data_IF_610537254242
#
_entry.id   IF_610537254242
#
_cell.length_a   1.000
_cell.length_b   1.000
_cell.length_c   1.000
_cell.angle_alpha   90.00
_cell.angle_beta   90.00
_cell.angle_gamma   90.00
#
_symmetry.space_group_name_H-M   'P 1'
#
loop_
_entity.id
_entity.type
_entity.pdbx_description
1 polymer ?
#
# COMPACT_ATOMS: atom_id res chain seq x y z
N UNK A 1 4.25 13.18 9.95
CA UNK A 1 5.04 13.66 9.04
C UNK A 1 6.40 12.86 8.56
N UNK A 2 6.79 11.70 9.29
CA UNK A 2 7.90 10.80 9.45
C UNK A 2 7.53 9.93 7.81
N UNK A 3 6.02 9.28 8.08
CA UNK A 3 5.71 7.96 7.38
C UNK A 3 6.09 8.49 5.55
N UNK A 4 5.61 9.99 5.80
CA UNK A 4 5.90 10.54 4.33
C UNK A 4 6.55 10.57 3.73
N UNK A 5 7.69 10.94 4.99
CA UNK A 5 9.11 11.15 4.04
C UNK A 5 10.11 9.83 3.59
N UNK A 6 9.33 8.43 4.58
CA UNK A 6 9.86 7.34 4.38
C UNK A 6 8.75 7.00 2.59
N UNK A 7 7.98 6.95 2.23
CA UNK A 7 7.52 6.89 1.35
C UNK A 7 7.98 8.04 0.17
N UNK A 8 8.10 9.10 0.10
CA UNK A 8 9.59 9.66 -0.57
C UNK A 8 10.22 9.40 -0.72
N UNK A 9 11.12 8.73 0.28
CA UNK A 9 12.37 8.12 -0.29
C UNK A 9 12.25 6.92 -0.91
N UNK A 10 11.07 6.27 -0.58
CA UNK A 10 11.57 4.92 -1.24
C UNK A 10 11.04 5.23 -3.07
N UNK A 11 9.96 6.35 -3.08
CA UNK A 11 9.68 6.83 -4.10
C UNK A 11 11.06 7.31 -5.04
N UNK A 12 12.29 8.02 -4.50
CA UNK A 12 13.46 8.69 -4.75
C UNK A 12 14.21 7.09 -4.86
N UNK A 13 14.41 5.98 -4.37
CA UNK A 13 14.80 4.68 -4.78
C UNK A 13 14.33 3.81 -6.14
N UNK A 14 12.82 4.17 -5.82
CA UNK A 14 12.40 3.22 -7.18
C UNK A 14 12.64 4.40 -8.31
N UNK A 15 12.92 5.89 -8.63
CA UNK A 15 13.21 6.79 -9.91
C UNK A 15 14.56 6.60 -10.16
N UNK A 16 15.74 5.95 -9.24
CA UNK A 16 16.51 6.04 -9.59
C UNK A 16 17.23 5.15 -10.91
N UNK A 17 18.13 5.87 -11.69
CA UNK A 17 18.43 5.26 -12.79
C UNK A 17 19.27 4.11 -12.83
N UNK A 18 20.47 3.40 -11.86
CA UNK A 18 20.38 2.06 -11.40
C UNK A 18 19.55 0.97 -11.44
N UNK A 19 18.46 1.07 -11.57
CA UNK A 19 17.77 0.06 -11.99
C UNK A 19 17.99 -0.58 -13.64
N UNK A 20 18.15 0.17 -14.55
CA UNK A 20 17.69 0.08 -16.05
C UNK A 20 19.34 -0.35 -16.36
N UNK A 21 20.30 -1.01 -15.99
CA UNK A 21 21.45 -1.29 -16.09
C UNK A 21 22.66 -1.61 -15.27
N UNK A 22 23.22 -2.77 -15.72
CA UNK A 22 23.67 -3.96 -15.13
C UNK A 22 23.48 -4.47 -13.90
N UNK A 23 24.48 -6.07 -13.46
CA UNK A 23 24.38 -6.94 -12.74
C UNK A 23 25.64 -6.59 -11.99
N UNK A 24 25.32 -5.15 -11.00
CA UNK A 24 26.85 -5.23 -9.88
C UNK A 24 26.11 -5.39 -8.71
N UNK A 25 26.73 -6.65 -8.29
CA UNK A 25 26.62 -6.89 -6.93
C UNK A 25 26.53 -6.09 -6.02
N UNK A 26 27.63 -4.81 -6.18
CA UNK A 26 27.60 -3.33 -5.06
C UNK A 26 26.05 -2.97 -5.12
N UNK A 27 25.18 -2.60 -6.70
CA UNK A 27 24.41 -2.06 -6.72
C UNK A 27 23.02 -2.85 -5.92
N UNK A 28 23.03 -4.04 -5.78
CA UNK A 28 22.56 -5.41 -4.99
C UNK A 28 21.81 -4.43 -3.87
N UNK A 29 23.55 -4.88 -3.21
CA UNK A 29 23.84 -4.94 -1.75
C UNK A 29 23.29 -3.24 -1.28
N UNK A 30 24.00 -2.24 -2.19
CA UNK A 30 22.87 -1.32 -1.33
C UNK A 30 21.66 -0.91 -1.91
N UNK A 31 20.89 -1.42 -2.71
CA UNK A 31 19.35 -1.30 -2.30
C UNK A 31 19.01 -1.93 -1.11
N UNK A 32 19.53 -3.81 -0.66
CA UNK A 32 19.30 -4.10 0.31
C UNK A 32 19.31 -3.38 1.34
N UNK A 33 20.50 -2.87 1.52
CA UNK A 33 21.13 -2.06 2.55
C UNK A 33 20.08 -0.80 3.13
N UNK A 34 19.24 -0.12 1.78
CA UNK A 34 18.32 0.83 2.12
C UNK A 34 16.73 0.35 2.34
N UNK A 35 16.76 -0.57 1.85
CA UNK A 35 15.59 -1.19 2.02
C UNK A 35 15.17 -2.09 3.56
N UNK A 36 16.48 -2.68 4.30
CA UNK A 36 16.17 -2.94 5.36
C UNK A 36 16.29 -1.86 6.58
N UNK A 37 16.76 -0.41 5.87
CA UNK A 37 17.26 0.61 6.74
C UNK A 37 15.54 1.44 6.79
N UNK A 38 15.18 1.04 5.80
CA UNK A 38 13.69 2.06 5.83
C UNK A 38 12.63 1.30 6.29
N UNK A 39 12.90 -0.45 6.44
CA UNK A 39 11.70 -1.15 7.17
C UNK A 39 11.89 -1.27 8.89
N UNK A 40 13.42 -1.05 9.10
CA UNK A 40 13.75 -0.91 10.74
C UNK A 40 13.21 0.54 11.09
N UNK A 41 13.27 1.76 10.03
CA UNK A 41 12.40 2.81 10.77
C UNK A 41 10.87 2.53 10.57
N UNK A 42 10.18 2.11 9.62
CA UNK A 42 8.71 1.56 9.66
C UNK A 42 8.54 1.05 10.97
N UNK A 43 9.14 -0.13 11.35
CA UNK A 43 9.11 -0.76 12.45
C UNK A 43 8.97 -0.03 13.65
N UNK A 44 10.40 0.66 13.95
CA UNK A 44 10.62 1.45 14.94
C UNK A 44 9.68 3.16 15.29
N UNK A 45 8.89 3.39 14.38
CA UNK A 45 8.21 4.39 14.44
C UNK A 45 7.08 4.41 15.82
N UNK A 46 7.02 5.16 16.34
CA UNK A 46 6.06 5.44 17.48
C UNK A 46 5.55 7.03 16.88
N UNK A 47 3.99 6.63 17.01
CA UNK A 47 3.27 7.58 17.07
C UNK A 47 2.54 8.21 17.99
N UNK A 48 3.33 9.36 18.52
CA UNK A 48 3.03 10.17 19.20
C UNK A 48 1.99 10.73 19.23
N UNK A 49 0.86 11.49 20.19
CA UNK A 49 0.16 12.93 20.21
C UNK A 49 0.62 13.67 20.85
N UNK A 50 0.97 14.83 20.66
CA UNK A 50 1.91 16.28 20.96
C UNK A 50 1.16 16.10 22.32
N UNK A 51 1.88 16.48 23.73
CA UNK A 51 0.99 16.59 25.04
C UNK A 51 0.57 17.86 25.20
N UNK A 52 0.25 18.99 24.06
CA UNK A 52 0.14 20.35 24.27
C UNK A 52 -1.54 19.80 23.93
N UNK A 53 -2.21 18.77 22.97
CA UNK A 53 -3.61 17.83 22.23
C UNK A 53 -3.64 16.96 22.94
N UNK A 54 -2.94 16.52 24.15
CA UNK A 54 -3.44 15.51 24.83
C UNK A 54 -4.87 15.57 25.58
N UNK A 55 -4.81 17.06 26.40
CA UNK A 55 -5.75 17.25 26.94
C UNK A 55 -7.07 17.86 26.55
N UNK A 56 -6.91 17.97 24.95
CA UNK A 56 -8.03 18.41 24.59
C UNK A 56 -8.78 17.67 23.72
N UNK A 57 -7.98 16.18 23.42
CA UNK A 57 -8.34 15.42 22.55
C UNK A 57 -8.89 13.89 23.31
N UNK A 58 -10.69 13.52 22.68
CA UNK A 58 -11.73 12.82 22.99
C UNK A 58 -10.68 11.34 22.85
N UNK A 59 -10.72 10.69 23.92
CA UNK A 59 -10.84 8.98 23.60
C UNK A 59 -10.82 8.87 22.31
N UNK A 60 -11.84 8.30 21.48
CA UNK A 60 -12.23 8.03 20.41
C UNK A 60 -11.67 9.23 19.25
N UNK A 61 -11.23 10.31 19.12
CA UNK A 61 -10.48 10.99 18.22
C UNK A 61 -8.68 10.58 18.69
N UNK A 62 -8.67 10.26 19.60
CA UNK A 62 -7.02 9.78 20.04
C UNK A 62 -6.94 8.70 18.93
N UNK A 63 -8.11 7.17 19.37
CA UNK A 63 -7.88 6.09 18.72
C UNK A 63 -7.74 6.24 16.95
N UNK A 64 -9.14 7.14 16.89
CA UNK A 64 -8.98 7.44 15.15
C UNK A 64 -7.37 7.97 14.78
N UNK A 65 -6.94 8.95 15.57
CA UNK A 65 -5.50 9.36 15.12
C UNK A 65 -4.71 8.34 14.70
N UNK A 66 -4.62 7.48 15.89
CA UNK A 66 -3.24 6.29 16.31
C UNK A 66 -3.57 5.62 15.33
N UNK A 67 -5.04 4.89 14.96
CA UNK A 67 -5.64 4.09 14.27
C UNK A 67 -5.12 4.27 12.61
N UNK A 68 -5.36 5.75 12.04
CA UNK A 68 -5.17 6.25 11.05
C UNK A 68 -3.25 5.85 10.57
N UNK A 69 -2.97 7.06 11.83
CA UNK A 69 -1.30 6.92 11.53
C UNK A 69 -0.68 5.21 11.55
N UNK A 70 -1.30 4.20 12.37
CA UNK A 70 -0.77 3.02 11.96
C UNK A 70 -1.34 2.21 10.63
N UNK A 71 -2.41 2.80 10.24
CA UNK A 71 -2.55 2.48 8.48
C UNK A 71 -1.59 2.65 7.57
N UNK A 72 -1.29 3.96 8.00
CA UNK A 72 -0.22 4.36 7.12
C UNK A 72 0.76 3.92 7.53
N UNK A 73 1.55 3.85 8.14
CA UNK A 73 2.74 2.90 8.62
C UNK A 73 2.46 1.41 7.90
N UNK A 74 1.04 0.61 7.91
CA UNK A 74 1.24 -0.62 7.26
C UNK A 74 1.12 -0.76 5.91
N UNK A 75 0.61 0.68 5.40
CA UNK A 75 0.41 0.76 3.65
C UNK A 75 2.13 1.18 3.20
N UNK A 76 2.17 2.37 4.13
CA UNK A 76 3.91 2.42 3.30
C UNK A 76 5.25 1.16 3.40
N UNK A 77 4.55 -0.09 4.37
CA UNK A 77 5.33 -1.21 4.67
C UNK A 77 5.07 -2.05 3.44
N UNK A 78 3.93 -2.50 3.10
CA UNK A 78 3.26 -3.11 2.03
C UNK A 78 4.05 -2.11 0.65
N UNK A 79 4.09 -0.78 0.42
CA UNK A 79 4.86 -0.63 -0.25
C UNK A 79 6.03 -0.53 -0.67
N UNK A 80 6.87 -0.58 0.20
CA UNK A 80 8.18 -0.76 0.51
C UNK A 80 8.61 -2.82 0.05
N UNK A 81 7.91 -3.03 0.26
CA UNK A 81 7.85 -4.85 -0.03
C UNK A 81 8.08 -5.01 -1.45
N UNK A 82 6.96 -3.99 -2.61
CA UNK A 82 6.24 -3.45 -4.01
C UNK A 82 7.42 -3.13 -4.45
N UNK A 83 8.23 -1.97 -3.92
CA UNK A 83 9.14 -1.47 -4.56
C UNK A 83 11.00 -1.98 -4.75
N UNK A 84 10.84 -2.62 -3.80
CA UNK A 84 12.19 -2.90 -3.32
C UNK A 84 11.96 -4.46 -2.42
N UNK A 85 11.64 -5.18 -3.85
CA UNK A 85 10.90 -7.18 -3.28
C UNK A 85 12.10 -7.52 -2.84
N UNK A 86 12.66 -8.05 -1.35
CA UNK A 86 13.17 -9.43 -0.98
C UNK A 86 12.71 -10.33 -1.12
N UNK A 87 13.54 -11.98 -1.03
CA UNK A 87 13.27 -12.61 -0.99
C UNK A 87 12.12 -13.53 -0.05
N UNK A 88 12.02 -13.31 0.90
CA UNK A 88 11.17 -13.66 2.30
C UNK A 88 9.64 -12.61 2.38
N UNK A 89 9.73 -11.80 1.35
CA UNK A 89 8.72 -11.02 1.63
C UNK A 89 7.17 -11.41 1.41
N UNK A 90 7.16 -12.33 0.66
CA UNK A 90 6.17 -13.21 0.51
C UNK A 90 5.41 -13.84 1.65
N UNK A 91 6.46 -14.25 2.46
CA UNK A 91 6.40 -14.72 4.21
C UNK A 91 5.26 -13.55 4.70
N UNK A 92 6.19 -12.33 4.88
CA UNK A 92 5.44 -11.47 6.08
C UNK A 92 4.47 -10.82 5.10
N UNK A 93 4.06 -10.49 3.83
CA UNK A 93 3.62 -9.50 3.27
C UNK A 93 1.49 -9.97 3.72
N UNK A 94 1.18 -11.17 3.80
CA UNK A 94 -0.26 -11.61 4.34
C UNK A 94 0.11 -10.87 5.87
N UNK A 95 0.88 -11.35 6.68
CA UNK A 95 0.41 -10.36 8.19
C UNK A 95 0.72 -9.06 8.20
N UNK A 96 1.10 -8.35 7.23
CA UNK A 96 1.38 -6.88 7.33
C UNK A 96 -0.52 -6.68 6.90
N UNK A 97 -1.08 -7.02 5.24
CA UNK A 97 -2.49 -6.87 4.52
C UNK A 97 -2.99 -7.19 5.80
N UNK A 98 -3.12 -8.34 6.71
CA UNK A 98 -4.28 -8.65 7.76
C UNK A 98 -4.20 -7.69 9.01
N UNK A 99 -2.86 -7.11 9.16
CA UNK A 99 -3.23 -5.95 10.01
C UNK A 99 -3.78 -4.69 9.46
N UNK A 100 -3.35 -4.82 8.48
CA UNK A 100 -4.20 -3.36 7.93
C UNK A 100 -5.48 -3.43 7.67
N UNK A 101 -5.99 -4.36 6.87
CA UNK A 101 -7.37 -5.02 6.89
C UNK A 101 -8.22 -4.68 8.55
N UNK A 102 -7.95 -5.36 9.31
CA UNK A 102 -7.68 -5.21 10.63
C UNK A 102 -8.32 -3.92 10.86
N UNK A 103 -7.26 -3.27 10.96
CA UNK A 103 -7.22 -1.40 11.37
C UNK A 103 -8.50 -0.86 9.98
N UNK A 104 -8.62 -1.19 9.00
CA UNK A 104 -9.51 -0.62 8.26
C UNK A 104 -11.04 -0.90 8.85
N UNK A 105 -10.87 -2.04 9.47
CA UNK A 105 -12.19 -2.34 9.99
C UNK A 105 -12.48 -1.87 11.42
N UNK A 106 -11.72 -1.19 12.17
CA UNK A 106 -11.61 -0.34 12.96
C UNK A 106 -12.20 0.96 13.01
N UNK A 107 -11.81 1.30 11.59
CA UNK A 107 -11.69 3.05 11.36
C UNK A 107 -13.70 2.95 10.86
N UNK A 108 -14.27 4.04 11.40
CA UNK A 108 -15.26 3.87 10.51
C UNK A 108 -15.22 4.70 9.38
N UNK A 109 -14.09 5.19 8.86
CA UNK A 109 -14.39 5.76 7.27
C UNK A 109 -12.57 5.67 8.04
N UNK A 110 -11.88 5.09 5.96
CA UNK A 110 -10.33 5.74 5.72
C UNK A 110 -10.08 7.15 5.65
N UNK A 111 -9.41 8.22 6.29
CA UNK A 111 -8.99 9.27 5.91
C UNK A 111 -8.73 10.15 4.94
N UNK A 112 -7.56 8.74 4.33
CA UNK A 112 -6.89 9.06 3.06
C UNK A 112 -7.06 8.13 1.94
N UNK A 113 -7.06 8.33 1.03
CA UNK A 113 -7.31 7.23 -0.09
C UNK A 113 -6.01 6.52 -0.33
N UNK A 114 -4.64 6.84 -0.17
CA UNK A 114 -3.52 6.40 -0.45
C UNK A 114 -3.15 5.10 0.41
N UNK A 115 -2.82 5.00 1.51
CA UNK A 115 -3.35 3.45 2.23
C UNK A 115 -4.41 2.88 1.66
N UNK A 116 -5.45 2.76 1.56
CA UNK A 116 -6.71 2.28 1.02
C UNK A 116 -6.20 1.82 -0.34
N UNK A 117 -5.59 2.83 -0.85
CA UNK A 117 -5.10 2.37 -2.93
C UNK A 117 -4.30 1.16 -2.46
N UNK A 118 -2.98 1.44 -1.55
CA UNK A 118 -2.01 0.34 -1.74
C UNK A 118 -2.37 -0.71 -0.74
N UNK A 119 -3.38 -0.70 0.10
CA UNK A 119 -3.74 -2.29 0.74
C UNK A 119 -4.90 -2.84 -0.59
N UNK A 120 -5.61 -2.14 -1.47
CA UNK A 120 -6.59 -2.73 -2.22
C UNK A 120 -5.18 -3.58 -3.32
N UNK A 121 -4.44 -2.70 -3.68
CA UNK A 121 -3.59 -3.45 -4.83
C UNK A 121 -2.62 -4.44 -4.09
N UNK A 122 -2.63 -4.78 -2.61
CA UNK A 122 -2.47 -6.11 -2.97
C UNK A 122 -3.54 -7.40 -2.01
N UNK A 123 -4.97 -6.88 -2.27
CA UNK A 123 -6.24 -7.88 -1.86
C UNK A 123 -5.52 -8.87 -3.38
N UNK A 124 -5.35 -10.20 -3.18
CA UNK A 124 -5.52 -11.09 -3.95
C UNK A 124 -7.16 -12.32 -4.05
N UNK A 125 -7.13 -12.14 -2.60
CA UNK A 125 -8.11 -13.31 -2.48
C UNK A 125 -9.53 -12.37 -2.65
N UNK A 126 -10.74 -13.18 -2.85
CA UNK A 126 -11.76 -12.25 -3.09
C UNK A 126 -12.73 -12.04 -2.15
N UNK A 127 -12.81 -12.58 -0.65
CA UNK A 127 -12.63 -11.91 0.64
C UNK A 127 -12.30 -10.68 0.82
N UNK A 128 -10.83 -10.71 0.59
CA UNK A 128 -9.96 -9.38 1.04
C UNK A 128 -10.77 -8.61 -0.09
N UNK A 129 -10.86 -8.41 -1.61
CA UNK A 129 -11.37 -7.75 -2.54
C UNK A 129 -12.68 -7.21 -2.05
N UNK A 130 -13.63 -7.71 -1.43
CA UNK A 130 -14.87 -7.61 -1.17
C UNK A 130 -14.73 -6.48 0.24
N UNK A 131 -14.00 -7.09 1.03
CA UNK A 131 -13.72 -6.16 2.17
C UNK A 131 -13.39 -4.56 2.02
N UNK A 132 -11.93 -4.99 0.61
CA UNK A 132 -11.89 -3.33 0.11
C UNK A 132 -13.15 -2.86 -0.27
N UNK A 133 -13.73 -3.49 -0.91
CA UNK A 133 -15.23 -2.64 -1.96
C UNK A 133 -15.84 -2.24 -0.90
N UNK A 134 -16.62 -2.51 0.20
CA UNK A 134 -17.24 -2.62 1.38
C UNK A 134 -16.30 -0.68 1.53
N UNK A 135 -15.41 -0.94 2.27
CA UNK A 135 -14.66 0.41 3.19
C UNK A 135 -15.40 1.51 1.62
N UNK A 136 -14.44 1.13 0.23
CA UNK A 136 -14.34 2.28 -0.91
C UNK A 136 -16.11 2.43 -0.85
N UNK A 137 -17.42 1.54 -1.26
CA UNK A 137 -18.29 2.22 -1.06
C UNK A 137 -18.74 2.95 0.14
N UNK A 138 -18.42 2.61 1.30
CA UNK A 138 -18.60 3.84 2.96
C UNK A 138 -18.35 5.07 2.31
N UNK A 139 -17.41 5.44 2.09
CA UNK A 139 -16.13 6.61 1.54
C UNK A 139 -16.91 7.05 0.52
N UNK A 140 -17.36 6.68 -0.43
CA UNK A 140 -17.79 6.66 -1.77
C UNK A 140 -19.38 7.93 -1.03
N UNK A 141 -20.29 7.26 -0.63
CA UNK A 141 -21.45 7.36 0.24
C UNK A 141 -20.91 8.50 1.49
N UNK A 142 -20.66 8.68 2.35
CA UNK A 142 -20.15 9.12 3.34
C UNK A 142 -19.33 10.68 2.89
N UNK A 143 -18.65 10.82 2.03
CA UNK A 143 -17.72 11.90 1.21
C UNK A 143 -18.22 12.32 -0.22
N UNK A 144 -19.03 11.84 -0.56
CA UNK A 144 -19.00 12.48 -1.91
C UNK A 144 -18.17 12.91 -3.02
N UNK A 145 -17.07 12.39 -2.45
CA UNK A 145 -15.27 13.18 -3.11
C UNK A 145 -14.86 12.18 -4.42
N UNK A 146 -15.45 12.51 -5.62
CA UNK A 146 -15.01 12.27 -6.99
C UNK A 146 -13.74 11.05 -6.86
N UNK A 147 -12.49 11.59 -6.16
CA UNK A 147 -11.43 10.66 -6.00
C UNK A 147 -11.60 9.09 -5.77
N UNK A 148 -12.33 9.18 -4.86
CA UNK A 148 -12.71 7.66 -4.35
C UNK A 148 -13.35 6.85 -5.60
N UNK A 149 -14.48 7.20 -6.05
CA UNK A 149 -15.02 6.75 -7.41
C UNK A 149 -13.86 6.75 -8.73
N UNK A 150 -12.70 6.90 -8.78
CA UNK A 150 -11.81 7.32 -9.79
C UNK A 150 -11.03 5.98 -9.28
N UNK A 151 -10.28 6.56 -7.56
CA UNK A 151 -9.45 5.09 -7.13
C UNK A 151 -10.24 3.96 -7.13
N UNK A 152 -11.37 3.79 -7.33
CA UNK A 152 -11.91 2.61 -6.98
C UNK A 152 -12.01 2.07 -8.79
N UNK A 153 -12.40 2.59 -9.77
CA UNK A 153 -12.10 2.09 -11.16
C UNK A 153 -10.94 1.81 -11.71
N UNK A 154 -10.11 2.53 -11.28
CA UNK A 154 -8.69 2.14 -11.07
C UNK A 154 -8.30 0.87 -10.27
N UNK A 155 -8.35 0.20 -8.87
CA UNK A 155 -7.97 -0.77 -8.51
C UNK A 155 -9.19 -2.24 -8.90
N UNK A 156 -10.35 -1.72 -9.76
CA UNK A 156 -11.18 -2.67 -10.37
C UNK A 156 -10.08 -3.09 -11.75
N UNK A 157 -9.77 -2.04 -12.53
CA UNK A 157 -9.03 -2.13 -13.21
C UNK A 157 -7.70 -3.47 -13.08
N UNK A 158 -7.14 -2.93 -12.12
CA UNK A 158 -5.84 -3.47 -11.75
C UNK A 158 -6.21 -4.99 -11.48
N UNK A 159 -7.02 -5.28 -10.48
CA UNK A 159 -7.62 -6.45 -10.64
C UNK A 159 -8.14 -7.11 -11.62
N UNK A 160 -8.57 -6.48 -12.30
CA UNK A 160 -9.05 -7.33 -13.64
C UNK A 160 -7.70 -7.79 -14.62
N UNK A 161 -6.40 -6.97 -14.80
CA UNK A 161 -5.36 -7.43 -15.25
C UNK A 161 -4.76 -8.19 -14.70
N UNK A 162 -4.79 -8.39 -12.75
CA UNK A 162 -4.13 -9.38 -12.24
C UNK A 162 -4.98 -10.99 -12.65
N UNK A 163 -6.01 -10.88 -12.69
CA UNK A 163 -6.91 -11.74 -13.01
C UNK A 163 -6.39 -12.78 -14.64
N UNK A 164 -6.75 -11.71 -15.40
CA UNK A 164 -6.50 -12.02 -16.99
C UNK A 164 -4.90 -12.48 -17.42
N UNK A 165 -3.88 -12.26 -16.54
CA UNK A 165 -3.12 -12.57 -16.11
C UNK A 165 -2.73 -13.97 -16.00
N UNK A 166 -3.32 -14.05 -14.76
CA UNK A 166 -3.22 -15.46 -14.10
C UNK A 166 -3.83 -16.81 -15.20
N UNK A 167 -4.96 -16.14 -16.10
CA UNK A 167 -5.40 -17.21 -16.68
C UNK A 167 -5.15 -17.61 -17.62
N UNK A 168 -4.22 -16.38 -18.45
CA UNK A 168 -3.08 -16.52 -19.64
C UNK A 168 -2.28 -17.55 -19.02
N UNK A 169 -1.97 -17.51 -17.78
CA UNK A 169 -0.15 -18.20 -17.71
C UNK A 169 -0.91 -19.65 -17.51
N UNK A 170 -1.88 -19.94 -18.01
CA UNK A 170 -2.56 -21.49 -17.74
C UNK A 170 -2.87 -22.61 -16.08
N UNK A 171 -2.55 -21.78 -15.00
CA UNK A 171 -2.81 -21.88 -14.10
C UNK A 171 -4.09 -21.49 -12.93
N UNK A 172 -4.73 -22.42 -12.44
CA UNK A 172 -5.75 -21.57 -11.88
C UNK A 172 -5.65 -21.50 -10.35
N UNK A 173 -4.26 -21.68 -9.97
CA UNK A 173 -4.00 -21.34 -8.53
C UNK A 173 -3.77 -19.76 -7.93
N UNK A 174 -3.93 -20.10 -6.57
CA UNK A 174 -3.71 -18.31 -5.73
C UNK A 174 -2.64 -18.16 -5.97
N UNK A 175 -1.32 -18.81 -5.80
CA UNK A 175 -0.19 -18.37 -5.59
C UNK A 175 0.44 -17.88 -7.46
N UNK A 176 -0.29 -18.05 -8.12
CA UNK A 176 0.13 -17.26 -9.64
C UNK A 176 -0.60 -16.16 -9.26
N UNK A 177 -1.86 -15.85 -9.12
CA UNK A 177 -2.47 -14.31 -8.56
C UNK A 177 -1.53 -13.68 -7.95
N UNK A 178 -1.27 -14.25 -6.53
CA UNK A 178 -0.36 -13.53 -5.72
C UNK A 178 1.03 -12.91 -6.36
N UNK A 179 1.65 -13.90 -7.22
CA UNK A 179 3.53 -13.41 -7.63
C UNK A 179 2.73 -12.50 -9.03
N UNK A 180 1.51 -12.71 -9.56
CA UNK A 180 1.37 -11.81 -10.93
C UNK A 180 1.24 -10.22 -10.56
N UNK A 181 0.42 -10.12 -9.37
CA UNK A 181 -0.31 -8.81 -8.17
C UNK A 181 1.15 -7.96 -7.77
N UNK A 182 2.25 -9.05 -7.51
CA UNK A 182 3.45 -8.33 -6.96
C UNK A 182 3.97 -7.95 -7.84
N UNK A 183 4.32 -8.34 -9.27
CA UNK A 183 5.11 -8.12 -10.22
C UNK A 183 4.52 -7.03 -11.43
N UNK A 184 3.42 -6.50 -11.39
CA UNK A 184 2.55 -5.59 -11.68
C UNK A 184 2.87 -4.42 -11.18
N UNK A 185 3.93 -3.64 -12.00
CA UNK A 185 4.28 -2.57 -12.10
C UNK A 185 3.30 -1.81 -11.91
N UNK A 186 3.41 -0.02 -10.83
CA UNK A 186 2.60 1.18 -10.87
C UNK A 186 2.42 1.74 -12.15
N UNK A 187 3.77 1.81 -13.43
CA UNK A 187 4.05 2.40 -14.36
C UNK A 187 2.79 2.13 -15.29
N UNK A 188 2.55 0.23 -15.16
CA UNK A 188 1.50 -0.19 -16.28
C UNK A 188 -0.41 0.12 -15.57
N UNK A 189 -0.21 0.53 -14.86
CA UNK A 189 -1.71 0.82 -13.83
C UNK A 189 -1.97 2.28 -14.18
N UNK A 190 -0.46 3.39 -14.59
CA UNK A 190 -0.50 4.54 -14.35
C UNK A 190 -0.64 5.24 -16.18
N UNK A 191 -0.27 4.07 -16.84
CA UNK A 191 0.05 4.59 -18.91
C UNK A 191 -1.61 4.31 -19.04
N UNK A 192 -3.07 3.48 -18.01
CA UNK A 192 -4.38 4.08 -18.92
C UNK A 192 -4.24 5.54 -18.69
N UNK A 193 -4.74 5.84 -19.63
CA UNK A 193 -4.82 7.37 -19.86
C UNK A 193 -5.76 8.14 -19.09
N UNK A 194 -5.31 7.98 -17.65
CA UNK A 194 -5.89 8.34 -16.80
C UNK A 194 -4.78 9.10 -15.65
N UNK A 195 -4.34 10.50 -15.74
CA UNK A 195 -3.41 10.81 -14.72
C UNK A 195 -3.54 10.36 -13.25
N UNK A 196 -2.29 9.56 -12.60
CA UNK A 196 -2.90 9.23 -11.07
C UNK A 196 -3.12 10.88 -10.61
N UNK A 197 -3.80 11.44 -9.86
CA UNK A 197 -3.81 12.91 -9.29
C UNK A 197 -3.59 11.96 -8.09
N UNK A 198 -2.77 13.02 -7.65
CA UNK A 198 -2.21 13.49 -5.95
C UNK A 198 -2.22 12.62 -5.08
N UNK A 199 -1.97 11.01 -5.30
CA UNK A 199 -1.33 9.97 -4.59
C UNK A 199 -0.16 10.57 -3.81
N UNK A 200 0.68 11.88 -4.11
CA UNK A 200 1.58 12.08 -2.97
C UNK A 200 1.78 12.81 -2.61
#
# INVERSE_FOLDING_TARGET
MEVIEIVQRINRVRASPQRQGFSDTRSHQELTAQRLMLEHRLNTLVQNIQPNEESTITPLRRLRLLSTADLYRLAASLYLLRVLPLHDDDTIRPSILSSALATLDRLDMATSPWPLFIIACEAVEDDTRVQVLRVLERMEVLRGIGNVRVMRGIVEAFWKQVDLRADAAGSPGQSHRSSQAHTLGWAELVNCDHPVPWFI
#
